data_IF_158832063451
#
_entry.id   IF_158832063451
#
_cell.length_a   1.000
_cell.length_b   1.000
_cell.length_c   1.000
_cell.angle_alpha   90.00
_cell.angle_beta   90.00
_cell.angle_gamma   90.00
#
_symmetry.space_group_name_H-M   'P 1'
#
loop_
_entity.id
_entity.type
_entity.pdbx_description
1 polymer ?
#
# COMPACT_ATOMS: atom_id res chain seq x y z
N UNK A 1 20.47 -15.99 11.08
CA UNK A 1 20.59 -16.56 9.54
C UNK A 1 18.67 -16.42 9.20
N UNK A 2 18.20 -17.38 9.37
CA UNK A 2 16.70 -17.67 9.18
C UNK A 2 15.96 -16.36 9.67
N UNK A 3 16.22 -15.56 11.03
CA UNK A 3 15.22 -14.51 11.61
C UNK A 3 15.63 -13.23 10.42
N UNK A 4 16.61 -12.54 10.22
CA UNK A 4 16.79 -11.81 9.08
C UNK A 4 16.36 -11.84 7.73
N UNK A 5 16.53 -12.97 7.32
CA UNK A 5 15.66 -13.43 6.20
C UNK A 5 13.95 -13.38 6.09
N UNK A 6 13.64 -14.03 7.39
CA UNK A 6 11.71 -13.29 7.84
C UNK A 6 11.47 -12.11 7.75
N UNK A 7 12.35 -11.07 8.16
CA UNK A 7 12.56 -9.94 7.98
C UNK A 7 12.33 -9.15 6.83
N UNK A 8 13.42 -9.47 6.06
CA UNK A 8 13.35 -9.55 4.62
C UNK A 8 12.58 -9.90 3.77
N UNK A 9 11.83 -10.96 3.83
CA UNK A 9 10.68 -11.30 2.97
C UNK A 9 9.32 -10.67 3.84
N UNK A 10 9.12 -10.40 4.88
CA UNK A 10 8.13 -9.22 5.50
C UNK A 10 8.44 -8.65 4.70
N UNK A 11 9.74 -7.89 4.48
CA UNK A 11 9.56 -6.27 4.03
C UNK A 11 9.08 -6.27 2.42
N UNK A 12 9.19 -7.27 2.01
CA UNK A 12 9.20 -7.47 0.49
C UNK A 12 7.91 -7.94 0.19
N UNK A 13 7.17 -8.62 0.60
CA UNK A 13 5.38 -8.74 1.07
C UNK A 13 4.91 -7.27 0.85
N UNK A 14 5.28 -6.05 2.20
CA UNK A 14 4.97 -4.78 2.42
C UNK A 14 5.10 -4.68 1.07
N UNK A 15 6.22 -4.33 0.29
CA UNK A 15 6.19 -3.29 -1.28
C UNK A 15 5.73 -4.02 -1.95
N UNK A 16 5.01 -5.29 -2.24
CA UNK A 16 4.52 -5.46 -3.11
C UNK A 16 2.68 -5.00 -2.89
N UNK A 17 2.33 -5.33 -1.71
CA UNK A 17 0.94 -4.89 -1.02
C UNK A 17 1.35 -3.10 -1.43
N UNK A 18 2.25 -2.36 -1.14
CA UNK A 18 2.17 -0.99 -1.57
C UNK A 18 2.32 -0.65 -2.81
N UNK A 19 2.56 -1.64 -4.02
CA UNK A 19 2.53 -1.55 -5.41
C UNK A 19 1.15 -1.39 -5.71
N UNK A 20 0.11 -2.05 -5.26
CA UNK A 20 -1.51 -2.05 -5.51
C UNK A 20 -2.24 -0.56 -5.11
N UNK A 21 -1.81 -0.58 -3.78
CA UNK A 21 -1.91 0.44 -3.36
C UNK A 21 -1.69 1.82 -4.32
N UNK A 22 -0.27 2.11 -5.05
CA UNK A 22 0.26 3.24 -5.69
C UNK A 22 -0.82 2.97 -6.58
N UNK A 23 -1.27 2.05 -7.22
CA UNK A 23 -1.96 1.52 -9.04
C UNK A 23 -2.58 2.37 -8.82
N UNK A 24 -3.58 2.11 -7.79
CA UNK A 24 -4.84 2.16 -7.12
C UNK A 24 -5.36 3.85 -7.36
N UNK A 25 -3.98 4.55 -6.45
CA UNK A 25 -4.28 5.80 -6.20
C UNK A 25 -3.77 6.48 -7.62
N UNK A 26 -3.09 6.42 -8.24
CA UNK A 26 -2.53 6.65 -9.46
C UNK A 26 -3.97 7.00 -10.28
N UNK A 27 -4.76 5.36 -10.26
CA UNK A 27 -6.14 5.48 -11.28
C UNK A 27 -7.03 6.13 -10.82
N UNK A 28 -7.15 6.29 -9.62
CA UNK A 28 -8.18 7.41 -9.30
C UNK A 28 -7.94 8.77 -9.44
N UNK A 29 -7.05 9.37 -9.11
CA UNK A 29 -6.39 10.50 -9.54
C UNK A 29 -6.61 11.07 -10.81
N UNK A 30 -6.15 10.22 -11.88
CA UNK A 30 -6.26 10.25 -12.81
C UNK A 30 -7.23 10.46 -13.52
N UNK A 31 -7.81 9.34 -13.24
CA UNK A 31 -9.79 9.57 -13.87
C UNK A 31 -10.72 10.65 -13.00
N UNK A 32 -10.04 10.93 -11.95
CA UNK A 32 -11.35 12.40 -11.50
C UNK A 32 -10.58 13.78 -11.42
N UNK A 33 -9.04 13.58 -11.66
CA UNK A 33 -8.65 15.07 -12.31
C UNK A 33 -8.76 16.16 -10.89
N UNK A 34 -9.25 16.93 -11.49
CA UNK A 34 -9.75 18.30 -10.28
C UNK A 34 -10.51 17.91 -9.02
N UNK A 35 -11.51 16.64 -9.53
CA UNK A 35 -12.38 15.80 -8.46
C UNK A 35 -11.50 14.63 -7.78
N UNK A 36 -10.61 14.77 -8.09
CA UNK A 36 -9.93 13.79 -6.69
C UNK A 36 -9.75 13.99 -5.65
N UNK A 37 -9.86 13.56 -4.35
CA UNK A 37 -9.73 13.81 -3.25
C UNK A 37 -8.17 14.35 -2.99
N UNK A 38 -8.24 14.82 -1.89
CA UNK A 38 -6.22 15.30 -1.86
C UNK A 38 -6.22 14.11 -0.48
N UNK A 39 -6.88 13.57 -0.23
CA UNK A 39 -6.19 12.14 0.53
C UNK A 39 -5.98 10.66 -0.04
N UNK A 40 -6.35 10.89 -1.41
CA UNK A 40 -5.62 9.95 -2.59
C UNK A 40 -4.19 10.76 -2.82
N UNK A 41 -4.09 11.73 -2.94
CA UNK A 41 -2.63 12.31 -3.24
C UNK A 41 -1.42 11.84 -2.13
N UNK A 42 -2.15 12.25 -0.68
CA UNK A 42 -1.52 12.18 0.23
C UNK A 42 -1.39 10.43 0.46
N UNK A 43 -2.04 9.85 0.44
CA UNK A 43 -1.94 8.28 0.52
C UNK A 43 -0.76 7.98 -0.24
N UNK A 44 -0.47 8.73 -1.51
CA UNK A 44 -0.33 8.24 -2.68
C UNK A 44 1.28 8.49 -2.52
N UNK A 45 1.48 9.36 -1.76
CA UNK A 45 2.45 10.32 -1.40
C UNK A 45 3.70 9.53 -0.07
N UNK A 46 2.63 9.62 0.83
CA UNK A 46 2.74 8.34 1.98
C UNK A 46 3.65 7.22 1.52
N UNK A 47 2.52 6.15 0.60
CA UNK A 47 2.44 4.97 0.26
C UNK A 47 4.02 4.37 -0.34
N UNK A 48 4.35 5.71 -1.22
CA UNK A 48 5.05 6.20 -2.55
C UNK A 48 7.15 6.11 -1.87
N UNK A 49 6.86 6.84 -0.43
CA UNK A 49 7.69 6.29 0.55
C UNK A 49 8.62 5.33 0.75
N UNK A 50 7.32 4.18 1.96
CA UNK A 50 7.50 3.15 2.34
C UNK A 50 8.72 2.44 1.50
N UNK A 51 8.32 2.14 -0.21
CA UNK A 51 9.47 1.22 -0.98
C UNK A 51 10.83 1.27 -0.45
N UNK A 52 11.41 2.60 -0.95
CA UNK A 52 12.57 2.77 -0.41
C UNK A 52 13.28 2.44 0.97
N UNK A 53 12.85 3.05 2.03
CA UNK A 53 12.84 2.35 3.15
C UNK A 53 12.91 1.09 3.54
N UNK A 54 12.11 0.36 3.10
CA UNK A 54 11.97 -1.03 3.31
C UNK A 54 13.49 -1.60 2.57
N UNK A 55 13.60 -1.20 0.95
CA UNK A 55 14.92 -1.45 0.26
C UNK A 55 16.23 -1.41 1.24
N UNK A 56 16.10 0.07 1.31
CA UNK A 56 17.47 0.10 2.51
C UNK A 56 17.14 -0.70 4.03
N UNK A 57 16.05 -0.91 4.23
CA UNK A 57 16.49 -2.45 5.60
C UNK A 57 16.75 -3.27 4.82
N UNK A 58 16.02 -3.80 3.64
CA UNK A 58 16.88 -4.80 2.78
C UNK A 58 18.73 -4.90 2.77
N UNK A 59 18.92 -3.46 2.37
CA UNK A 59 20.55 -3.73 1.89
C UNK A 59 21.34 -3.35 3.10
N UNK A 60 20.42 -2.85 4.34
CA UNK A 60 21.48 -3.10 5.30
C UNK A 60 21.52 -4.40 5.99
N UNK A 61 20.52 -5.23 6.20
CA UNK A 61 20.57 -6.67 6.29
C UNK A 61 21.57 -7.34 5.62
N UNK A 62 21.68 -6.71 4.36
CA UNK A 62 22.75 -7.49 3.26
C UNK A 62 24.49 -6.95 4.22
N UNK A 63 24.44 -6.24 4.52
CA UNK A 63 25.85 -5.45 4.79
C UNK A 63 26.32 -5.69 5.71
N UNK A 64 25.38 -6.05 7.10
CA UNK A 64 25.21 -5.99 8.41
C UNK A 64 24.58 -6.99 9.29
N UNK A 65 25.20 -7.86 10.36
CA UNK A 65 23.91 -8.37 10.61
C UNK A 65 23.25 -7.56 11.58
N UNK A 66 22.40 -7.38 12.16
CA UNK A 66 21.09 -7.06 13.06
C UNK A 66 21.47 -7.77 14.24
N UNK A 67 21.75 -6.94 15.47
CA UNK A 67 21.51 -7.17 16.69
C UNK A 67 20.32 -8.26 17.16
N UNK A 68 20.18 -8.78 17.73
CA UNK A 68 19.48 -10.10 18.28
C UNK A 68 17.86 -8.70 18.70
N UNK A 69 18.15 -8.06 19.43
CA UNK A 69 17.19 -7.12 19.86
C UNK A 69 16.43 -6.27 18.47
N UNK A 70 17.19 -5.71 17.92
CA UNK A 70 16.80 -5.37 16.44
C UNK A 70 15.97 -5.97 15.87
N UNK A 71 16.44 -7.08 15.55
CA UNK A 71 15.43 -8.62 14.72
C UNK A 71 14.82 -8.65 15.15
N UNK A 72 14.22 -9.08 16.81
CA UNK A 72 13.15 -9.29 17.33
C UNK A 72 12.39 -7.74 17.27
N UNK A 73 12.70 -7.12 17.66
CA UNK A 73 11.39 -5.46 17.26
C UNK A 73 10.53 -5.35 16.06
N UNK A 74 11.89 -6.00 14.76
CA UNK A 74 11.38 -5.78 13.63
C UNK A 74 10.47 -6.86 12.94
N UNK A 75 10.60 -8.01 13.63
CA UNK A 75 9.64 -9.35 13.63
C UNK A 75 8.72 -9.16 14.56
N UNK A 76 8.77 -8.75 15.46
CA UNK A 76 7.68 -8.83 16.54
C UNK A 76 6.07 -8.47 15.90
N UNK A 77 5.01 -9.01 16.26
CA UNK A 77 3.60 -9.12 15.75
C UNK A 77 2.88 -8.10 15.55
N UNK A 78 3.48 -6.95 16.86
CA UNK A 78 3.37 -5.61 16.73
C UNK A 78 4.54 -4.60 16.42
N UNK A 79 5.11 -5.12 15.71
CA UNK A 79 6.64 -4.77 14.74
C UNK A 79 5.96 -3.84 13.94
N UNK A 80 6.98 -2.66 13.50
CA UNK A 80 6.88 -1.99 12.32
C UNK A 80 6.35 -2.50 11.28
N UNK A 81 7.29 -4.01 10.87
CA UNK A 81 7.16 -4.23 9.33
C UNK A 81 5.45 -4.86 9.63
N UNK A 82 4.94 -5.24 10.11
CA UNK A 82 3.42 -5.91 10.44
C UNK A 82 2.61 -4.89 10.51
N UNK A 83 2.74 -4.09 11.18
CA UNK A 83 1.75 -2.74 11.29
C UNK A 83 1.98 -1.97 9.52
N UNK A 84 3.04 -2.12 8.95
CA UNK A 84 2.90 -1.06 7.63
C UNK A 84 2.15 -2.30 7.15
N UNK A 85 2.22 -3.69 6.89
CA UNK A 85 1.49 -4.91 6.65
C UNK A 85 0.08 -4.60 6.76
N UNK A 86 -0.16 -4.49 7.95
CA UNK A 86 -1.91 -4.58 8.50
C UNK A 86 -2.31 -3.16 7.80
N UNK A 87 -1.47 -2.32 7.72
CA UNK A 87 -1.99 -0.69 7.20
C UNK A 87 -2.22 -0.85 5.82
N UNK A 88 -1.76 -1.39 4.95
CA UNK A 88 -1.69 -1.47 3.71
C UNK A 88 -2.41 -2.54 3.33
N UNK A 89 -2.85 -3.71 4.02
CA UNK A 89 -3.80 -4.77 3.55
C UNK A 89 -5.04 -4.01 3.67
N UNK A 90 -4.94 -3.22 4.93
CA UNK A 90 -6.52 -2.27 5.08
C UNK A 90 -6.71 -1.66 3.70
N UNK A 91 -5.73 -0.68 3.71
CA UNK A 91 -6.06 0.47 2.36
C UNK A 91 -6.43 -0.64 0.48
N UNK A 92 -5.62 -1.34 0.48
CA UNK A 92 -6.15 -1.97 -0.51
C UNK A 92 -7.76 -2.58 -0.33
N UNK A 93 -8.18 -3.11 0.79
CA UNK A 93 -9.38 -3.56 0.95
C UNK A 93 -10.47 -2.28 0.44
N UNK A 94 -10.24 -1.35 1.02
CA UNK A 94 -10.71 0.09 0.58
C UNK A 94 -11.23 0.17 -0.79
N UNK A 95 -10.16 0.00 -2.22
CA UNK A 95 -10.51 0.05 -3.20
C UNK A 95 -11.21 -1.06 -3.75
N UNK A 96 -12.15 -0.73 -4.92
CA UNK A 96 -12.97 -1.62 -5.53
C UNK A 96 -12.48 -2.59 -6.03
N UNK A 97 -12.18 -3.81 -6.28
CA UNK A 97 -11.57 -5.49 -6.53
C UNK A 97 -12.02 -5.31 -7.82
N UNK A 98 -12.94 -4.66 -8.42
CA UNK A 98 -13.08 -4.54 -10.02
C UNK A 98 -12.83 -2.90 -11.01
N UNK A 99 -12.00 -2.21 -10.23
CA UNK A 99 -11.26 -1.13 -11.01
C UNK A 99 -10.25 -1.75 -11.41
N UNK A 100 -9.49 -2.54 -11.01
CA UNK A 100 -7.97 -3.04 -11.50
C UNK A 100 -8.49 -3.46 -13.08
N UNK A 101 -9.48 -4.27 -13.32
CA UNK A 101 -9.79 -5.31 -14.34
C UNK A 101 -10.13 -4.71 -15.09
N UNK A 102 -11.12 -3.24 -15.78
CA UNK A 102 -11.42 -2.98 -16.82
C UNK A 102 -10.67 -1.75 -17.48
N UNK A 103 -9.91 -2.71 -17.85
CA UNK A 103 -9.12 -2.15 -19.13
C UNK A 103 -9.86 -1.80 -20.92
N UNK A 104 -11.37 -2.24 -20.62
CA UNK A 104 -11.81 -2.46 -21.79
C UNK A 104 -13.61 -1.85 -21.36
N UNK A 105 -14.13 -1.01 -22.36
CA UNK A 105 -15.34 -0.56 -22.79
C UNK A 105 -15.74 0.41 -21.82
N UNK A 106 -15.79 1.99 -22.76
CA UNK A 106 -16.70 2.87 -23.00
C UNK A 106 -17.69 2.94 -22.14
N UNK A 107 -18.06 2.99 -20.97
CA UNK A 107 -18.71 3.62 -20.30
C UNK A 107 -18.09 4.82 -19.49
N UNK A 108 -18.22 5.98 -19.10
CA UNK A 108 -17.31 6.65 -18.97
C UNK A 108 -16.84 6.91 -17.95
N UNK A 109 -15.43 6.23 -17.38
CA UNK A 109 -14.71 5.73 -16.26
C UNK A 109 -15.31 6.74 -15.04
N UNK A 110 -15.47 8.10 -15.25
CA UNK A 110 -16.12 8.81 -14.11
C UNK A 110 -17.05 8.54 -13.75
N UNK A 111 -18.25 8.18 -14.18
CA UNK A 111 -19.61 7.92 -13.94
C UNK A 111 -19.66 6.53 -12.89
N UNK A 112 -18.54 5.67 -13.34
CA UNK A 112 -18.52 4.06 -12.38
C UNK A 112 -17.57 4.62 -10.90
N UNK A 113 -17.14 5.19 -11.33
CA UNK A 113 -15.95 5.91 -9.95
C UNK A 113 -16.83 7.04 -9.17
N UNK A 114 -17.90 7.83 -9.55
CA UNK A 114 -18.44 8.49 -9.03
C UNK A 114 -19.96 7.54 -7.99
N UNK A 115 -20.15 6.20 -8.53
CA UNK A 115 -20.57 5.92 -8.23
C UNK A 115 -20.58 5.10 -6.80
N UNK A 116 -18.94 4.32 -7.39
CA UNK A 116 -18.06 3.81 -6.14
C UNK A 116 -18.16 4.84 -4.84
N UNK A 117 -18.04 5.91 -5.25
CA UNK A 117 -17.62 6.85 -4.13
C UNK A 117 -18.77 6.94 -3.36
N UNK A 118 -20.01 7.39 -4.15
CA UNK A 118 -21.48 7.50 -3.54
C UNK A 118 -21.81 6.03 -2.75
N UNK A 119 -21.53 5.04 -3.06
CA UNK A 119 -21.71 3.65 -2.20
C UNK A 119 -20.57 3.81 -1.02
N UNK A 120 -19.54 4.46 -0.98
CA UNK A 120 -18.84 4.59 -0.14
C UNK A 120 -18.81 5.62 0.99
N UNK A 121 -19.79 7.08 0.55
CA UNK A 121 -19.90 8.04 1.42
C UNK A 121 -21.06 7.46 1.83
N UNK A 122 -22.11 6.58 1.73
CA UNK A 122 -23.64 6.15 2.26
C UNK A 122 -23.42 4.93 3.57
N UNK A 123 -21.80 4.35 3.48
CA UNK A 123 -21.84 3.30 4.62
C UNK A 123 -20.70 4.38 6.17
N UNK A 124 -20.86 6.03 5.54
CA UNK A 124 -20.12 6.13 6.67
C UNK A 124 -21.29 6.68 8.03
N UNK A 125 -21.51 6.29 9.10
CA UNK A 125 -22.14 6.76 10.44
C UNK A 125 -22.16 7.83 10.53
#
# INVERSE_FOLDING_TARGET
MAEALGVVASAIAVIQISKEVIIACKFYIEALRSDAPTSLRTILIEVSTLKPVLENLEFISKCETFTATLQNRLAASDGPIEGCRAAMTALVKLFPKRSLQSRQKNTSKRQKLEAAFATLADQSP
#
